data_IF_348650642825
#
_entry.id   IF_348650642825
#
_cell.length_a   1.000
_cell.length_b   1.000
_cell.length_c   1.000
_cell.angle_alpha   90.00
_cell.angle_beta   90.00
_cell.angle_gamma   90.00
#
_symmetry.space_group_name_H-M   'P 1'
#
loop_
_entity.id
_entity.type
_entity.pdbx_description
1 polymer ?
#
# COMPACT_ATOMS: atom_id res chain seq x y z
N UNK A 1 7.04 28.30 -2.68
CA UNK A 1 7.59 27.49 -1.51
C UNK A 1 7.19 25.74 -1.73
N UNK A 2 6.44 25.56 -2.04
CA UNK A 2 5.89 24.09 -1.97
C UNK A 2 6.70 23.21 -2.89
N UNK A 3 6.81 23.56 -3.95
CA UNK A 3 7.98 22.89 -4.85
C UNK A 3 8.75 22.56 -4.32
N UNK A 4 9.97 23.78 -3.88
CA UNK A 4 10.82 23.39 -3.55
C UNK A 4 11.04 22.39 -2.10
N UNK A 5 10.32 22.02 -1.36
CA UNK A 5 10.12 20.83 -0.48
C UNK A 5 9.64 19.73 -1.26
N UNK A 6 8.61 19.79 -2.50
CA UNK A 6 7.97 18.65 -2.86
C UNK A 6 9.39 17.49 -3.76
N UNK A 7 9.78 18.58 -4.70
CA UNK A 7 11.27 18.23 -5.34
C UNK A 7 12.29 17.47 -4.65
N UNK A 8 12.08 17.69 -3.64
CA UNK A 8 13.30 16.74 -2.23
C UNK A 8 12.78 15.36 -2.17
N UNK A 9 11.51 15.53 -2.78
CA UNK A 9 11.46 13.39 -2.77
C UNK A 9 11.97 12.75 -3.85
N UNK A 10 12.43 13.97 -5.14
CA UNK A 10 12.57 12.74 -6.14
C UNK A 10 14.06 11.40 -5.97
N UNK A 11 14.75 12.01 -5.37
CA UNK A 11 16.04 11.19 -5.36
C UNK A 11 15.17 9.81 -4.39
N UNK A 12 14.11 9.84 -3.54
CA UNK A 12 13.46 8.61 -3.16
C UNK A 12 13.33 7.70 -4.33
N UNK A 13 13.45 8.15 -5.53
CA UNK A 13 13.43 7.14 -6.72
C UNK A 13 14.19 6.59 -7.36
N UNK A 14 15.61 6.41 -6.52
CA UNK A 14 16.74 5.97 -6.85
C UNK A 14 17.24 5.10 -5.58
N UNK A 15 16.90 4.85 -4.46
CA UNK A 15 16.17 3.91 -3.56
C UNK A 15 15.21 3.86 -2.59
N UNK A 16 14.36 2.81 -2.87
CA UNK A 16 13.14 2.75 -2.48
C UNK A 16 13.66 1.61 -1.45
N UNK A 17 13.55 2.08 -0.10
CA UNK A 17 13.75 0.97 0.86
C UNK A 17 12.30 0.29 1.58
N UNK A 18 11.33 1.08 1.26
CA UNK A 18 10.07 0.36 2.03
C UNK A 18 9.03 0.85 0.98
N UNK A 19 7.87 0.23 1.29
CA UNK A 19 6.31 0.70 0.29
C UNK A 19 6.27 1.82 0.27
N UNK A 20 6.58 2.78 1.45
CA UNK A 20 5.94 3.99 2.11
C UNK A 20 6.59 5.31 1.04
N UNK A 21 6.83 4.83 -0.17
CA UNK A 21 7.15 5.53 -1.10
C UNK A 21 5.50 5.78 -2.08
N UNK A 22 4.76 4.84 -1.47
CA UNK A 22 3.16 5.00 -2.00
C UNK A 22 2.88 6.65 -1.18
N UNK A 23 2.69 6.05 -0.69
CA UNK A 23 1.76 7.53 0.39
C UNK A 23 2.87 8.91 0.37
N UNK A 24 4.41 8.92 0.25
CA UNK A 24 5.32 10.02 -0.01
C UNK A 24 5.18 11.11 -1.37
N UNK A 25 4.69 10.24 -2.55
CA UNK A 25 4.62 10.74 -3.52
C UNK A 25 2.62 11.17 -3.75
N UNK A 26 2.08 10.32 -3.27
CA UNK A 26 1.19 10.28 -3.79
C UNK A 26 0.47 11.73 -2.27
N UNK A 27 0.71 11.96 -1.10
CA UNK A 27 1.02 13.21 -0.99
C UNK A 27 1.77 14.56 -0.65
N UNK A 28 2.63 14.31 -2.09
CA UNK A 28 2.88 15.59 -1.88
C UNK A 28 3.11 16.00 -3.77
N UNK A 29 3.30 14.89 -4.76
CA UNK A 29 2.95 15.05 -6.22
C UNK A 29 1.86 14.57 -6.53
N UNK A 30 1.13 13.87 -6.07
CA UNK A 30 -0.33 13.75 -6.67
C UNK A 30 -1.03 14.76 -5.74
N UNK A 31 -1.00 15.50 -4.69
CA UNK A 31 -1.45 16.57 -4.19
C UNK A 31 -1.25 17.75 -5.18
N UNK A 32 -0.33 17.67 -5.67
CA UNK A 32 0.44 18.53 -6.40
C UNK A 32 -0.01 18.92 -8.15
N UNK A 33 -0.86 17.75 -8.79
CA UNK A 33 -1.70 17.42 -9.16
C UNK A 33 -2.81 18.19 -9.77
N UNK A 34 -3.15 17.29 -8.31
CA UNK A 34 -4.81 18.15 -8.02
C UNK A 34 -5.58 19.25 -7.72
N UNK A 35 -3.81 19.98 -7.27
CA UNK A 35 -4.14 21.72 -7.16
C UNK A 35 -3.66 22.18 -8.12
N UNK A 36 -2.73 22.07 -9.03
CA UNK A 36 -2.16 22.60 -10.01
C UNK A 36 -2.51 22.28 -11.72
N UNK A 37 -3.18 21.14 -11.76
CA UNK A 37 -3.35 20.08 -12.69
C UNK A 37 -1.46 20.30 -13.44
N UNK A 38 -0.65 20.20 -13.42
CA UNK A 38 0.57 20.31 -13.94
C UNK A 38 0.95 18.90 -14.19
N UNK A 39 0.57 18.44 -15.23
CA UNK A 39 0.86 17.02 -15.34
C UNK A 39 2.02 17.14 -16.11
N UNK A 40 2.89 17.78 -16.61
CA UNK A 40 4.41 17.37 -17.34
C UNK A 40 5.35 17.16 -16.99
N UNK A 41 4.94 18.55 -15.67
CA UNK A 41 6.14 17.85 -13.87
C UNK A 41 5.69 16.46 -13.35
N UNK A 42 4.18 16.74 -13.08
CA UNK A 42 4.31 15.41 -12.25
C UNK A 42 4.19 13.82 -12.30
N UNK A 43 3.46 13.99 -13.71
CA UNK A 43 3.07 12.72 -14.54
C UNK A 43 4.62 11.78 -14.70
N UNK A 44 5.67 12.16 -14.84
CA UNK A 44 6.70 11.56 -15.29
C UNK A 44 7.07 10.69 -13.50
N UNK A 45 7.29 11.37 -12.96
CA UNK A 45 7.95 11.36 -11.39
C UNK A 45 6.59 10.53 -10.51
N UNK A 46 5.55 10.89 -10.89
CA UNK A 46 4.45 9.75 -10.08
C UNK A 46 4.08 8.23 -10.63
N UNK A 47 4.64 8.04 -11.72
CA UNK A 47 4.42 7.10 -12.74
C UNK A 47 5.61 6.16 -12.56
N UNK A 48 7.06 6.70 -12.06
CA UNK A 48 8.57 6.23 -11.74
C UNK A 48 7.90 5.44 -10.78
N UNK A 49 7.80 6.43 -9.78
CA UNK A 49 7.51 5.64 -8.40
C UNK A 49 6.67 4.83 -8.48
N UNK A 50 5.39 4.81 -8.79
CA UNK A 50 4.10 3.84 -8.70
C UNK A 50 4.78 2.29 -9.24
N UNK A 51 6.26 2.62 -10.33
CA UNK A 51 6.46 1.53 -10.72
C UNK A 51 7.65 0.64 -9.79
N UNK A 52 8.43 1.76 -9.03
CA UNK A 52 9.21 1.32 -8.07
C UNK A 52 8.33 0.84 -7.00
N UNK A 53 7.41 1.50 -6.68
CA UNK A 53 6.12 0.48 -5.37
C UNK A 53 6.01 -0.98 -6.03
N UNK A 54 5.74 -1.42 -7.59
CA UNK A 54 5.00 -2.63 -8.35
C UNK A 54 6.50 -3.66 -8.16
N UNK A 55 7.93 -2.89 -8.18
CA UNK A 55 8.80 -3.49 -8.12
C UNK A 55 9.09 -4.67 -7.27
N UNK A 56 8.07 -3.87 -5.76
CA UNK A 56 8.26 -4.59 -4.42
C UNK A 56 6.78 -6.12 -4.32
N UNK A 57 6.65 -6.13 -5.47
CA UNK A 57 5.05 -7.34 -5.36
C UNK A 57 6.03 -8.46 -5.63
N UNK A 58 5.26 -9.55 -5.37
CA UNK A 58 5.59 -11.01 -5.13
C UNK A 58 4.09 -11.69 -6.12
N UNK A 59 4.25 -12.01 -7.32
CA UNK A 59 3.12 -12.71 -7.83
C UNK A 59 2.58 -13.87 -6.98
N UNK A 60 3.60 -14.75 -6.21
CA UNK A 60 3.38 -15.90 -5.72
C UNK A 60 2.75 -15.17 -4.58
N UNK A 61 2.91 -14.42 -3.68
CA UNK A 61 2.20 -14.24 -2.31
C UNK A 61 1.31 -13.30 -2.73
N UNK A 62 1.32 -12.45 -3.84
CA UNK A 62 -0.05 -11.71 -3.85
C UNK A 62 -0.07 -10.04 -3.66
N UNK A 63 1.08 -9.69 -2.80
CA UNK A 63 1.51 -8.76 -1.89
C UNK A 63 2.46 -7.90 -2.14
N UNK A 64 2.69 -6.82 -1.84
CA UNK A 64 3.98 -6.06 -2.05
C UNK A 64 4.89 -6.04 -0.60
N UNK A 65 5.56 -6.17 -0.77
CA UNK A 65 6.78 -6.45 0.69
C UNK A 65 6.53 -4.46 1.08
N UNK A 66 6.39 -5.13 2.46
CA UNK A 66 6.61 -3.86 3.22
C UNK A 66 8.09 -2.97 3.20
N UNK A 67 9.20 -3.75 3.92
CA UNK A 67 10.53 -3.31 3.72
C UNK A 67 11.46 -4.56 3.70
N UNK A 68 13.09 -4.15 3.39
CA UNK A 68 13.78 -5.45 3.22
C UNK A 68 14.81 -5.62 4.63
N UNK A 69 14.39 -4.56 5.99
CA UNK A 69 15.52 -4.64 7.19
C UNK A 69 14.58 -4.42 8.32
N UNK A 70 15.22 -4.25 9.19
CA UNK A 70 14.50 -4.68 10.69
C UNK A 70 15.34 -5.85 11.54
N UNK A 71 14.35 -7.02 10.89
CA UNK A 71 14.83 -8.68 11.36
C UNK A 71 15.30 -9.52 10.08
N UNK A 72 15.73 -10.00 10.60
CA UNK A 72 16.79 -11.47 9.98
C UNK A 72 15.17 -12.26 9.83
N UNK A 73 14.50 -12.78 10.93
CA UNK A 73 13.85 -13.83 10.76
C UNK A 73 12.39 -13.71 9.61
N UNK A 74 12.56 -12.09 9.17
CA UNK A 74 11.02 -12.00 8.76
C UNK A 74 11.82 -12.20 6.96
N UNK A 75 11.00 -13.04 6.13
CA UNK A 75 11.51 -13.23 4.63
C UNK A 75 10.62 -11.96 3.92
N UNK A 76 9.59 -11.93 3.78
CA UNK A 76 8.80 -11.20 3.05
C UNK A 76 7.41 -10.44 3.88
N UNK A 77 8.09 -9.59 4.79
CA UNK A 77 7.35 -8.66 5.93
C UNK A 77 6.11 -7.80 4.96
N UNK A 78 4.92 -7.89 5.58
CA UNK A 78 4.03 -7.15 4.73
C UNK A 78 2.94 -6.59 6.08
N UNK A 79 2.42 -5.28 5.80
CA UNK A 79 2.04 -4.28 7.21
C UNK A 79 0.69 -3.93 6.44
N UNK A 80 -0.26 -3.63 7.21
CA UNK A 80 -1.45 -3.25 6.83
C UNK A 80 -1.49 -1.88 6.62
N UNK A 81 -0.72 -1.06 6.85
CA UNK A 81 -0.12 0.21 6.10
C UNK A 81 0.01 0.11 4.94
N UNK A 82 0.28 -1.25 4.03
CA UNK A 82 0.49 -1.15 2.49
C UNK A 82 -0.66 -0.77 2.30
N UNK A 83 -1.77 -0.78 2.32
CA UNK A 83 -3.06 -0.55 2.15
C UNK A 83 -3.17 0.98 1.60
N UNK A 84 -2.58 2.00 2.55
CA UNK A 84 -2.35 3.41 1.98
C UNK A 84 -1.84 3.46 1.25
N UNK A 85 -0.86 2.41 0.53
CA UNK A 85 0.30 2.78 -0.26
C UNK A 85 -0.42 2.52 -1.53
N UNK A 86 -1.38 1.89 -2.26
CA UNK A 86 -1.96 1.44 -3.12
C UNK A 86 -2.85 2.48 -4.49
N UNK A 87 -3.05 3.62 -3.55
CA UNK A 87 -3.23 4.80 -4.25
C UNK A 87 -2.18 5.40 -5.56
N UNK A 88 -0.99 5.42 -5.17
CA UNK A 88 0.16 5.31 -5.84
C UNK A 88 0.18 4.35 -7.09
N UNK A 89 -0.48 3.03 -6.98
CA UNK A 89 -0.82 2.54 -7.98
C UNK A 89 -2.17 2.14 -8.70
N UNK A 90 -2.93 3.02 -8.42
CA UNK A 90 -4.21 2.81 -8.94
C UNK A 90 -4.19 3.76 -10.06
N UNK A 91 -3.74 5.25 -9.00
CA UNK A 91 -3.80 6.58 -9.83
C UNK A 91 -2.56 6.71 -11.00
N UNK A 92 -1.35 5.62 -10.52
CA UNK A 92 -0.44 5.56 -11.76
C UNK A 92 -0.82 4.97 -12.34
N UNK A 93 -1.86 3.88 -12.46
CA UNK A 93 -2.20 2.91 -13.89
C UNK A 93 -3.00 3.78 -14.87
N UNK A 94 -4.17 4.98 -14.03
CA UNK A 94 -4.95 6.02 -14.89
C UNK A 94 -3.92 7.28 -15.69
N UNK A 95 -3.03 7.64 -15.32
CA UNK A 95 -2.16 8.22 -15.78
C UNK A 95 -1.15 8.07 -17.09
N UNK A 96 -0.91 6.41 -16.37
CA UNK A 96 0.03 6.19 -17.61
C UNK A 96 -0.46 5.02 -18.83
N UNK A 97 -1.60 4.94 -18.64
CA UNK A 97 -2.50 3.88 -19.18
C UNK A 97 -2.14 2.39 -18.78
N UNK A 98 -1.61 2.52 -17.95
CA UNK A 98 -0.79 0.64 -17.88
C UNK A 98 -1.86 -0.21 -16.69
N UNK A 99 -2.90 -0.96 -17.06
CA UNK A 99 -3.32 -1.96 -15.94
C UNK A 99 -2.25 -2.44 -15.12
N UNK A 100 -1.71 -3.09 -15.55
CA UNK A 100 -0.42 -4.09 -14.73
C UNK A 100 -0.59 -3.00 -13.41
N UNK A 101 -0.35 -1.91 -13.42
CA UNK A 101 0.04 -1.27 -11.71
C UNK A 101 -1.79 -1.34 -10.88
N UNK A 102 -2.84 -1.61 -11.68
CA UNK A 102 -3.98 -1.58 -10.90
C UNK A 102 -3.86 -2.86 -10.48
N UNK A 103 -3.55 -4.12 -11.41
CA UNK A 103 -3.99 -5.92 -10.89
C UNK A 103 -3.03 -5.86 -9.98
N UNK A 104 -1.74 -5.05 -9.64
CA UNK A 104 -1.10 -5.22 -8.88
C UNK A 104 -1.81 -4.76 -7.84
N UNK A 105 -2.33 -3.96 -7.32
CA UNK A 105 -3.26 -3.13 -6.59
C UNK A 105 -3.98 -3.64 -5.81
N UNK A 106 -4.88 -4.26 -6.94
CA UNK A 106 -6.48 -5.32 -6.44
C UNK A 106 -5.69 -6.57 -5.94
N UNK A 107 -4.56 -7.06 -6.27
CA UNK A 107 -4.24 -8.47 -5.85
C UNK A 107 -3.80 -8.31 -4.79
N UNK A 108 -2.95 -7.18 -4.54
CA UNK A 108 -2.15 -6.95 -2.91
C UNK A 108 -3.94 -7.00 -1.93
N UNK A 109 -4.73 -6.10 -2.39
CA UNK A 109 -6.15 -6.00 -1.69
C UNK A 109 -6.51 -6.82 -1.29
N UNK A 110 -6.77 -7.79 -2.31
CA UNK A 110 -7.74 -9.00 -2.12
C UNK A 110 -7.02 -10.19 -0.94
N UNK A 111 -5.33 -9.97 -1.05
CA UNK A 111 -4.68 -10.77 -0.47
C UNK A 111 -4.71 -10.31 1.15
N UNK A 112 -4.87 -9.19 1.18
CA UNK A 112 -4.31 -8.57 1.94
C UNK A 112 -5.93 -8.87 2.76
N UNK A 113 -7.43 -8.39 2.39
CA UNK A 113 -8.56 -9.15 2.78
C UNK A 113 -8.75 -10.04 3.34
N UNK A 114 -8.20 -11.10 2.50
CA UNK A 114 -7.89 -12.73 3.20
C UNK A 114 -6.94 -13.50 4.07
N UNK A 115 -6.30 -12.44 4.11
CA UNK A 115 -5.34 -12.70 5.56
C UNK A 115 -5.08 -12.05 6.56
N UNK A 116 -4.88 -10.70 6.45
CA UNK A 116 -4.94 -9.65 7.96
C UNK A 116 -5.91 -9.30 8.86
N UNK A 117 -7.09 -9.96 8.63
CA UNK A 117 -8.07 -9.64 9.27
C UNK A 117 -8.59 -10.72 10.15
N UNK A 118 -8.95 -10.71 11.41
CA UNK A 118 -9.86 -11.62 12.17
C UNK A 118 -11.25 -11.51 11.55
N UNK A 119 -12.14 -12.38 12.31
CA UNK A 119 -13.33 -12.29 12.48
C UNK A 119 -14.34 -11.65 12.64
N UNK A 120 -13.69 -10.77 13.63
CA UNK A 120 -14.20 -9.46 14.55
C UNK A 120 -13.95 -8.03 13.61
N UNK A 121 -13.15 -8.17 12.32
CA UNK A 121 -12.77 -6.96 11.14
C UNK A 121 -11.41 -6.45 12.12
N UNK A 122 -10.73 -6.83 13.06
CA UNK A 122 -9.61 -6.37 13.54
C UNK A 122 -8.61 -6.77 12.45
N UNK A 123 -7.36 -5.95 12.22
CA UNK A 123 -6.48 -6.61 11.56
C UNK A 123 -5.05 -6.70 12.37
N UNK A 124 -4.61 -7.89 11.92
CA UNK A 124 -3.36 -8.13 12.50
C UNK A 124 -2.33 -7.31 11.74
N UNK A 125 -1.42 -6.49 12.50
CA UNK A 125 -0.55 -5.33 12.40
C UNK A 125 0.11 -6.10 11.21
N UNK A 126 1.66 -7.09 10.90
CA UNK A 126 2.63 -7.75 10.38
C UNK A 126 1.76 -9.11 10.17
N UNK A 127 2.31 -9.79 8.68
CA UNK A 127 2.42 -10.55 8.37
C UNK A 127 3.62 -11.01 7.77
N UNK A 128 4.31 -12.08 7.88
CA UNK A 128 5.24 -12.62 7.30
C UNK A 128 4.63 -13.59 6.37
N UNK A 129 5.06 -13.00 4.74
CA UNK A 129 4.78 -14.40 3.82
C UNK A 129 5.78 -15.03 3.08
N UNK A 130 5.92 -16.34 2.40
CA UNK A 130 6.55 -16.97 1.94
C UNK A 130 6.65 -17.06 0.59
N UNK A 131 7.63 -15.87 -0.07
CA UNK A 131 7.36 -15.61 -1.48
C UNK A 131 7.89 -16.82 -2.56
N UNK A 132 7.86 -18.04 -2.19
CA UNK A 132 7.73 -19.14 -2.87
C UNK A 132 6.42 -19.45 -2.98
N UNK A 133 5.88 -19.56 -2.27
CA UNK A 133 4.05 -20.21 -2.50
C UNK A 133 2.95 -19.69 -1.99
N UNK A 134 3.39 -18.58 -1.54
CA UNK A 134 2.41 -17.48 -0.79
C UNK A 134 1.98 -17.54 0.62
N UNK A 135 2.21 -18.83 1.09
CA UNK A 135 1.83 -18.77 2.55
C UNK A 135 2.16 -18.38 3.71
N UNK A 136 1.36 -17.59 4.90
CA UNK A 136 1.69 -16.52 5.95
C UNK A 136 2.60 -17.49 6.93
N UNK A 137 3.70 -17.10 7.06
CA UNK A 137 4.42 -17.92 7.73
C UNK A 137 4.22 -17.06 9.63
N UNK A 138 3.96 -15.63 9.72
CA UNK A 138 3.93 -15.68 11.04
C UNK A 138 2.72 -14.24 11.15
N UNK A 139 2.07 -14.34 12.11
CA UNK A 139 1.35 -12.69 12.22
C UNK A 139 1.72 -12.05 13.77
N UNK A 140 2.57 -11.14 13.19
CA UNK A 140 2.70 -10.27 14.71
C UNK A 140 2.48 -8.93 14.63
N UNK A 141 3.30 -8.24 15.35
CA UNK A 141 3.16 -6.88 15.41
C UNK A 141 4.53 -5.62 15.45
N UNK A 142 4.80 -4.55 15.05
CA UNK A 142 5.78 -3.82 15.26
C UNK A 142 5.75 -3.07 15.85
N UNK A 143 4.58 -1.91 15.90
CA UNK A 143 4.10 -1.01 16.11
C UNK A 143 2.88 -1.09 17.52
N UNK A 144 2.01 -2.20 17.56
CA UNK A 144 1.20 -2.23 18.53
C UNK A 144 1.94 -2.99 19.44
N UNK A 145 0.57 -2.83 20.33
CA UNK A 145 1.01 -3.62 22.01
C UNK A 145 1.50 -4.82 22.14
N UNK A 146 0.84 -5.42 21.46
CA UNK A 146 1.29 -7.01 21.35
C UNK A 146 0.70 -8.04 20.00
N UNK A 147 1.48 -9.27 19.82
CA UNK A 147 1.52 -9.92 18.79
C UNK A 147 -0.36 -10.09 18.45
N UNK A 148 -0.72 -10.49 19.40
CA UNK A 148 -2.15 -10.84 19.11
C UNK A 148 -2.89 -9.42 19.45
N UNK A 149 -2.28 -7.92 19.56
CA UNK A 149 -3.18 -6.92 19.82
C UNK A 149 -3.98 -6.39 18.92
N UNK A 150 -5.49 -5.36 18.41
CA UNK A 150 -5.45 -4.53 17.61
C UNK A 150 -4.72 -3.40 17.64
N UNK A 151 -4.19 -2.76 16.38
CA UNK A 151 -3.25 -1.33 16.40
C UNK A 151 -3.90 -0.13 15.68
N UNK A 152 -4.62 0.47 16.75
CA UNK A 152 -5.57 1.54 15.78
C UNK A 152 -5.63 2.25 14.72
N UNK A 153 -3.83 2.64 14.33
CA UNK A 153 -3.44 3.32 13.29
C UNK A 153 -4.02 2.60 11.77
N UNK A 154 -3.12 1.33 12.17
CA UNK A 154 -3.61 -0.25 11.09
C UNK A 154 -4.84 -0.13 10.80
N UNK A 155 -5.87 -0.11 11.79
CA UNK A 155 -7.31 -0.15 11.06
C UNK A 155 -7.26 0.90 10.76
N UNK A 156 -6.94 2.11 10.80
CA UNK A 156 -7.37 3.03 9.89
C UNK A 156 -6.73 3.50 8.59
N UNK A 157 -5.76 2.74 8.50
CA UNK A 157 -4.73 2.50 7.26
C UNK A 157 -5.49 1.46 6.56
N UNK A 158 -6.19 0.28 7.24
CA UNK A 158 -7.09 -0.29 6.36
C UNK A 158 -8.36 0.28 5.97
N UNK A 159 -9.02 0.81 6.82
CA UNK A 159 -10.17 1.62 6.05
C UNK A 159 -10.06 2.85 5.23
N UNK A 160 -9.30 3.09 5.71
CA UNK A 160 -8.87 4.34 4.21
C UNK A 160 -8.16 3.72 3.08
N UNK A 161 -7.54 2.38 2.92
CA UNK A 161 -7.44 1.44 2.12
C UNK A 161 -8.42 0.63 0.89
N UNK A 162 -9.61 0.07 2.13
CA UNK A 162 -10.36 -0.28 1.17
C UNK A 162 -11.41 0.95 1.00
N UNK A 163 -11.63 1.80 1.41
CA UNK A 163 -12.09 2.94 0.63
C UNK A 163 -11.83 3.45 -0.48
N UNK A 164 -10.41 3.82 -0.32
CA UNK A 164 -9.78 3.73 -1.63
C UNK A 164 -9.51 3.41 -3.03
N UNK A 165 -9.69 1.80 -2.53
CA UNK A 165 -10.12 1.01 -3.29
C UNK A 165 -11.32 0.54 -4.00
N UNK A 166 -12.10 0.84 -3.27
CA UNK A 166 -13.63 0.71 -3.64
C UNK A 166 -13.79 1.65 -4.54
N UNK A 167 -13.71 3.29 -4.49
CA UNK A 167 -13.53 4.26 -5.12
C UNK A 167 -12.50 4.14 -6.63
N UNK A 168 -11.98 3.61 -6.59
CA UNK A 168 -10.99 3.07 -7.63
C UNK A 168 -11.60 2.13 -8.52
N UNK A 169 -12.20 1.28 -8.07
CA UNK A 169 -12.49 0.11 -8.48
C UNK A 169 -13.77 -0.26 -9.09
N UNK A 170 -14.70 0.36 -7.92
CA UNK A 170 -16.11 0.04 -7.51
C UNK A 170 -16.66 -1.44 -7.41
N UNK A 171 -15.40 -2.10 -6.66
CA UNK A 171 -15.60 -3.50 -6.46
C UNK A 171 -16.41 -3.83 -5.20
N UNK A 172 -17.66 -3.82 -4.99
CA UNK A 172 -18.58 -3.70 -3.75
C UNK A 172 -17.81 -5.19 -2.29
N UNK A 173 -16.99 -5.50 -2.41
CA UNK A 173 -16.28 -6.23 -1.26
C UNK A 173 -15.39 -5.68 -0.82
N UNK A 174 -14.97 -4.46 -1.63
CA UNK A 174 -14.25 -3.50 -0.75
C UNK A 174 -14.99 -2.54 -0.07
N UNK A 175 -15.94 -2.33 -0.70
CA UNK A 175 -16.90 -1.28 0.20
C UNK A 175 -17.38 -2.06 1.77
N UNK A 176 -17.95 -3.09 1.53
CA UNK A 176 -18.12 -3.90 2.32
C UNK A 176 -17.14 -4.37 3.56
N UNK A 177 -15.60 -4.34 2.95
CA UNK A 177 -14.35 -4.32 4.16
C UNK A 177 -14.72 -3.06 4.83
N UNK A 178 -14.41 -2.22 4.02
CA UNK A 178 -14.77 -0.79 5.02
C UNK A 178 -15.29 -0.60 5.43
N UNK A 179 -16.51 -0.92 5.28
CA UNK A 179 -17.99 -0.86 6.20
C UNK A 179 -17.93 -1.07 7.74
N UNK A 180 -17.41 -3.44 7.28
CA UNK A 180 -17.15 -3.99 8.55
C UNK A 180 -15.81 -3.12 9.91
N UNK A 181 -14.67 -2.48 8.68
CA UNK A 181 -13.47 -2.22 9.45
C UNK A 181 -14.19 -0.69 10.30
N UNK A 182 -14.72 -0.38 9.79
CA UNK A 182 -15.46 0.94 10.52
C UNK A 182 -16.29 0.92 11.48
N UNK A 183 -17.43 -0.21 11.34
CA UNK A 183 -18.58 -0.41 12.70
C UNK A 183 -17.68 -1.22 13.74
N UNK A 184 -16.16 -1.57 13.35
CA UNK A 184 -15.35 -2.09 14.94
C UNK A 184 -14.81 -1.06 15.65
#
# INVERSE_FOLDING_TARGET
>A
MAWKYTRRLEPLLDCVCDHDIGFQINCSYGNALRLTGDSTTVVPVYVAAAHKLADRFSPQAGVIKSWNFLRNDWVYPVIIDNMMNLELLTVGARLSGESALADIAGSHASTTLANHFRDDWTSWHLLDYDPENGSVRYRETVQGYAHGSAWSRGQAWALYGYTMMFRETGKEGYLEAAMNIGDM
#
